data_IF_163276418745
#
_entry.id   IF_163276418745
#
_cell.length_a   1.000
_cell.length_b   1.000
_cell.length_c   1.000
_cell.angle_alpha   90.00
_cell.angle_beta   90.00
_cell.angle_gamma   90.00
#
_symmetry.space_group_name_H-M   'P 1'
#
loop_
_entity.id
_entity.type
_entity.pdbx_description
1 polymer ?
#
# COMPACT_ATOMS: atom_id res chain seq x y z
N UNK A 1 1.60 -25.42 13.61
CA UNK A 1 1.50 -24.64 14.54
C UNK A 1 0.47 -23.89 14.71
N UNK A 2 -0.12 -23.43 15.56
CA UNK A 2 -1.78 -22.61 15.46
C UNK A 2 -1.25 -21.40 14.69
N UNK A 3 -0.31 -20.81 15.00
CA UNK A 3 -0.28 -19.55 14.25
C UNK A 3 0.10 -19.51 12.63
N UNK A 4 0.21 -20.94 12.09
CA UNK A 4 0.40 -20.70 10.90
C UNK A 4 -0.77 -20.25 10.22
N UNK A 5 -2.10 -21.14 11.06
CA UNK A 5 -3.26 -20.89 10.34
C UNK A 5 -3.84 -19.50 10.58
N UNK A 6 -3.46 -18.72 11.32
CA UNK A 6 -3.72 -17.11 11.42
C UNK A 6 -2.56 -16.63 10.61
N UNK A 7 -1.88 -17.01 9.58
CA UNK A 7 -0.96 -15.82 8.97
C UNK A 7 -1.99 -15.72 7.85
N UNK A 8 -1.98 -14.23 8.26
CA UNK A 8 -3.23 -13.26 7.83
C UNK A 8 -2.06 -12.94 6.28
N UNK A 9 -2.70 -12.55 5.12
CA UNK A 9 -2.05 -12.07 4.04
C UNK A 9 -2.43 -10.22 3.84
N UNK A 10 -1.74 -9.94 3.85
CA UNK A 10 -1.92 -8.10 4.09
C UNK A 10 -1.89 -7.68 2.98
N UNK A 11 -2.78 -6.69 2.33
CA UNK A 11 -2.76 -5.71 1.54
C UNK A 11 -2.22 -4.26 2.13
N UNK A 12 -1.05 -3.49 2.00
CA UNK A 12 -0.83 -2.16 2.13
C UNK A 12 -0.74 -1.20 1.27
N UNK A 13 -1.66 -0.61 1.06
CA UNK A 13 -1.50 0.55 0.36
C UNK A 13 -1.41 1.77 1.10
N UNK A 14 -0.58 2.95 0.78
CA UNK A 14 -0.21 3.72 0.96
C UNK A 14 -0.03 5.03 0.05
N UNK A 15 -0.28 5.98 0.81
CA UNK A 15 -1.02 7.57 0.15
C UNK A 15 0.30 8.81 0.80
N UNK A 16 1.37 8.54 -0.57
CA UNK A 16 2.85 9.07 -0.68
C UNK A 16 2.19 10.60 0.26
N UNK A 17 1.20 11.31 -0.15
CA UNK A 17 1.42 12.50 0.17
C UNK A 17 0.68 12.81 1.39
N UNK A 18 0.16 11.59 2.22
CA UNK A 18 -0.44 11.88 3.48
C UNK A 18 0.61 11.05 4.48
N UNK A 19 1.68 10.16 3.81
CA UNK A 19 2.54 9.39 5.01
C UNK A 19 3.75 10.22 5.30
N UNK A 20 4.01 9.90 5.94
CA UNK A 20 5.30 10.47 6.62
C UNK A 20 6.27 9.53 6.41
N UNK A 21 7.66 9.77 5.48
CA UNK A 21 8.71 8.89 5.03
C UNK A 21 9.27 8.25 6.63
N UNK A 22 9.62 8.84 7.59
CA UNK A 22 10.74 8.90 9.07
C UNK A 22 9.89 7.84 9.40
N UNK A 23 8.43 7.78 9.40
CA UNK A 23 7.49 6.43 10.30
C UNK A 23 7.34 5.13 9.31
N UNK A 24 7.64 5.30 8.16
CA UNK A 24 7.49 4.02 7.15
C UNK A 24 8.24 3.07 8.21
N UNK A 25 9.37 2.64 8.16
CA UNK A 25 9.51 1.18 8.80
C UNK A 25 9.22 1.14 10.40
N UNK A 26 8.89 2.06 11.05
CA UNK A 26 7.99 1.72 11.99
C UNK A 26 6.45 1.14 11.71
N UNK A 27 5.48 1.59 10.75
CA UNK A 27 4.50 1.60 10.37
C UNK A 27 4.69 -0.15 9.53
N UNK A 28 5.91 -0.28 9.02
CA UNK A 28 6.04 -1.83 8.47
C UNK A 28 6.18 -2.88 9.54
N UNK A 29 6.75 -1.92 10.60
CA UNK A 29 6.94 -3.65 11.34
C UNK A 29 5.97 -3.58 12.17
N UNK A 30 4.76 -2.93 12.53
CA UNK A 30 3.88 -2.94 12.81
C UNK A 30 2.94 -3.48 12.04
N UNK A 31 2.52 -3.55 10.74
CA UNK A 31 2.10 -4.50 9.82
C UNK A 31 2.44 -5.63 10.35
N UNK A 32 3.61 -6.19 10.09
CA UNK A 32 4.14 -7.26 10.26
C UNK A 32 3.58 -8.03 11.58
N UNK A 33 3.17 -7.14 12.81
CA UNK A 33 2.41 -8.18 13.89
C UNK A 33 1.19 -8.74 13.33
N UNK A 34 0.82 -8.14 12.82
CA UNK A 34 -0.83 -8.56 11.92
C UNK A 34 -0.59 -9.42 11.29
N UNK A 35 0.25 -10.00 10.47
CA UNK A 35 0.30 -10.73 9.55
C UNK A 35 1.43 -10.43 8.27
N UNK A 36 1.24 -11.56 6.90
CA UNK A 36 2.43 -11.12 5.96
C UNK A 36 1.66 -10.10 5.03
N UNK A 37 2.93 -9.13 4.68
CA UNK A 37 1.80 -7.92 3.65
C UNK A 37 2.48 -8.88 2.26
N UNK A 38 1.80 -9.18 1.65
CA UNK A 38 1.95 -9.31 0.41
C UNK A 38 1.99 -8.66 -0.52
N UNK A 39 1.13 -7.80 -0.33
CA UNK A 39 0.99 -6.55 -1.81
C UNK A 39 1.11 -5.43 -0.63
N UNK A 40 2.25 -4.68 -1.69
CA UNK A 40 3.00 -3.41 -0.44
C UNK A 40 2.80 -1.97 -1.82
N UNK A 41 2.02 -1.29 -2.09
CA UNK A 41 2.11 -0.26 -2.91
C UNK A 41 2.48 1.12 -2.01
N UNK A 42 2.76 2.10 -2.60
CA UNK A 42 2.70 3.39 -2.25
C UNK A 42 2.36 4.52 -3.31
N UNK A 43 1.10 5.37 -3.61
CA UNK A 43 0.58 6.05 -4.33
C UNK A 43 1.02 7.28 -4.34
N UNK A 44 1.87 7.99 -5.89
CA UNK A 44 2.01 9.68 -5.26
C UNK A 44 2.72 9.64 -6.49
N UNK A 45 2.74 11.17 -6.89
CA UNK A 45 3.21 11.54 -8.15
C UNK A 45 4.53 11.52 -8.19
N UNK A 46 5.34 10.22 -9.18
CA UNK A 46 6.93 10.53 -8.68
C UNK A 46 7.60 10.97 -9.20
N UNK A 47 6.83 12.06 -10.44
CA UNK A 47 7.57 12.95 -11.47
C UNK A 47 8.01 13.81 -10.46
N UNK A 48 7.15 14.27 -9.21
CA UNK A 48 7.75 15.36 -8.61
C UNK A 48 8.75 15.43 -8.09
N UNK A 49 9.89 15.98 -7.89
CA UNK A 49 10.93 15.99 -7.69
C UNK A 49 11.62 15.89 -6.22
N UNK A 50 10.21 16.06 -5.15
CA UNK A 50 10.44 15.96 -4.15
C UNK A 50 10.08 14.58 -3.61
N UNK A 51 9.30 13.51 -4.36
CA UNK A 51 9.83 12.14 -4.40
C UNK A 51 10.29 11.63 -4.25
N UNK A 52 11.68 12.45 -5.01
CA UNK A 52 12.78 11.56 -5.07
C UNK A 52 13.38 10.83 -3.82
N UNK A 53 13.05 11.78 -2.27
CA UNK A 53 13.45 11.34 -1.19
C UNK A 53 12.84 10.42 -0.63
N UNK A 54 11.72 9.46 -1.46
CA UNK A 54 11.48 8.40 -0.90
C UNK A 54 12.01 7.00 -1.26
N UNK A 55 12.70 7.27 -2.20
CA UNK A 55 14.19 6.06 -2.59
C UNK A 55 14.58 5.09 -1.93
N UNK A 56 14.86 5.64 -0.75
CA UNK A 56 15.97 4.72 -0.07
C UNK A 56 14.57 3.87 0.51
N UNK A 57 13.55 4.50 1.14
CA UNK A 57 12.23 4.04 1.81
C UNK A 57 11.81 2.72 1.31
N UNK A 58 11.41 2.96 -0.58
CA UNK A 58 10.57 2.39 -1.11
C UNK A 58 11.84 0.68 -1.20
N UNK A 59 12.98 1.14 -1.55
CA UNK A 59 13.43 -0.01 -0.82
C UNK A 59 13.90 -0.77 -0.29
N UNK A 60 13.66 0.03 1.18
CA UNK A 60 14.19 -0.59 2.44
C UNK A 60 12.71 -1.37 2.80
N UNK A 61 11.84 -0.72 2.73
CA UNK A 61 10.65 -1.16 2.79
C UNK A 61 9.64 -2.41 1.77
N UNK A 62 10.51 -2.37 0.54
CA UNK A 62 10.24 -3.16 -0.16
C UNK A 62 8.88 -2.80 -0.76
N UNK A 63 9.06 -1.25 -1.11
CA UNK A 63 7.55 -0.64 -1.39
C UNK A 63 7.10 -0.43 -2.95
N UNK A 64 6.37 -0.89 -3.90
CA UNK A 64 5.68 -0.71 -5.29
C UNK A 64 5.28 0.95 -5.28
N UNK A 65 6.20 1.76 -6.51
CA UNK A 65 5.51 3.17 -6.61
C UNK A 65 4.22 2.65 -7.80
N UNK A 66 3.62 3.32 -6.92
CA UNK A 66 2.32 3.56 -8.14
C UNK A 66 1.72 4.90 -8.58
N UNK A 67 2.03 5.37 -9.91
CA UNK A 67 2.07 6.70 -10.34
C UNK A 67 0.31 7.11 -10.35
N UNK A 68 0.42 8.17 -9.45
CA UNK A 68 -0.97 8.79 -9.42
C UNK A 68 -0.93 10.16 -9.43
N UNK A 69 -1.26 11.03 -10.89
CA UNK A 69 -1.03 12.38 -10.91
C UNK A 69 -1.70 13.06 -9.61
N UNK A 70 -0.80 14.33 -8.90
CA UNK A 70 -1.39 15.24 -8.09
C UNK A 70 -2.84 15.45 -8.96
N UNK A 71 -3.27 15.99 -10.10
CA UNK A 71 -4.56 17.01 -10.32
C UNK A 71 -5.55 15.77 -10.61
N UNK A 72 -5.28 14.79 -9.79
CA UNK A 72 -6.50 13.83 -9.70
C UNK A 72 -7.01 12.90 -8.43
N UNK A 73 -5.99 13.33 -7.68
CA UNK A 73 -6.48 13.65 -6.47
C UNK A 73 -6.91 14.83 -5.45
N UNK A 74 -7.76 14.82 -4.66
CA UNK A 74 -8.40 16.00 -4.23
C UNK A 74 -9.64 15.53 -3.67
N UNK A 75 -10.50 16.14 -3.71
CA UNK A 75 -11.76 16.26 -3.62
C UNK A 75 -12.62 15.19 -3.81
N UNK A 76 -12.48 15.08 -5.47
CA UNK A 76 -12.70 13.95 -5.59
C UNK A 76 -12.23 12.68 -6.22
N UNK A 77 -11.47 12.31 -5.25
CA UNK A 77 -10.54 11.13 -5.36
C UNK A 77 -10.64 10.02 -5.66
N UNK A 78 -12.18 9.43 -6.11
CA UNK A 78 -12.79 8.57 -5.97
C UNK A 78 -12.20 7.65 -7.36
N UNK A 79 -11.40 8.65 -8.65
CA UNK A 79 -10.75 8.00 -9.33
C UNK A 79 -9.80 7.75 -9.13
N UNK A 80 -8.63 8.14 -7.77
CA UNK A 80 -7.81 7.26 -7.78
C UNK A 80 -7.35 6.11 -7.90
N UNK A 81 -6.02 5.72 -8.56
CA UNK A 81 -5.27 4.69 -8.60
C UNK A 81 -5.28 3.71 -7.49
N UNK A 82 -4.86 4.80 -5.92
CA UNK A 82 -5.18 3.65 -4.76
C UNK A 82 -6.44 2.99 -4.40
N UNK A 83 -7.29 3.64 -4.47
CA UNK A 83 -9.10 3.48 -4.36
C UNK A 83 -9.15 2.33 -5.62
N UNK A 84 -8.99 2.72 -6.41
CA UNK A 84 -9.06 1.58 -7.84
C UNK A 84 -8.39 0.00 -7.18
N UNK A 85 -7.26 -0.21 -6.97
CA UNK A 85 -6.68 -0.78 -6.53
C UNK A 85 -6.88 -1.63 -5.45
N UNK A 86 -7.41 -0.90 -4.52
CA UNK A 86 -7.94 -0.92 -3.17
C UNK A 86 -9.43 -2.02 -3.50
N UNK A 87 -10.20 -1.65 -4.09
CA UNK A 87 -11.65 -2.19 -4.65
C UNK A 87 -11.12 -3.23 -5.46
N UNK A 88 -10.08 -3.50 -6.45
CA UNK A 88 -9.74 -4.64 -7.40
C UNK A 88 -9.65 -5.83 -6.12
N UNK A 89 -8.18 -5.48 -4.95
CA UNK A 89 -7.51 -6.60 -4.25
C UNK A 89 -9.22 -6.97 -3.81
N UNK A 90 -9.69 -5.82 -3.07
CA UNK A 90 -10.86 -6.51 -2.39
C UNK A 90 -12.06 -7.55 -2.44
N UNK A 91 -12.42 -7.12 -4.27
CA UNK A 91 -12.94 -8.44 -4.66
C UNK A 91 -12.08 -9.34 -4.63
N UNK A 92 -10.91 -9.37 -5.55
CA UNK A 92 -10.32 -10.80 -5.98
C UNK A 92 -10.64 -11.51 -4.44
N UNK A 93 -10.03 -11.18 -3.27
CA UNK A 93 -10.08 -11.65 -2.06
C UNK A 93 -11.69 -12.20 -1.79
N UNK A 94 -12.83 -11.46 -1.72
CA UNK A 94 -13.95 -11.89 -2.23
C UNK A 94 -14.21 -13.06 -2.88
N UNK A 95 -13.91 -13.27 -4.25
CA UNK A 95 -13.78 -14.36 -4.97
C UNK A 95 -13.09 -15.86 -4.13
N UNK A 96 -11.94 -15.57 -4.01
CA UNK A 96 -10.90 -16.72 -3.29
C UNK A 96 -11.92 -17.09 -2.08
N UNK A 97 -12.33 -16.24 -1.23
CA UNK A 97 -13.49 -16.78 0.17
C UNK A 97 -14.58 -17.34 -0.24
N UNK A 98 -15.08 -17.11 -1.56
CA UNK A 98 -16.15 -17.90 -1.89
C UNK A 98 -16.48 -19.22 -2.35
N UNK A 99 -14.43 -19.34 -2.74
CA UNK A 99 -14.26 -20.75 -3.28
C UNK A 99 -14.35 -21.52 -2.21
N UNK A 100 -13.60 -21.39 -1.31
CA UNK A 100 -13.41 -21.92 0.18
C UNK A 100 -14.88 -22.64 0.66
#
# INVERSE_FOLDING_TARGET
MAENELDLRLAVLIDADNASRTAMKDVMAEVAVYGTPTIKRIYGDWTSPNMSTWKSILLECALTPIQQYGYTTGKNSTDSAMIIDAMDILYSCLLYTSDA
#
